data_IF_602343114503
#
_entry.id   IF_602343114503
#
_cell.length_a   1.000
_cell.length_b   1.000
_cell.length_c   1.000
_cell.angle_alpha   90.00
_cell.angle_beta   90.00
_cell.angle_gamma   90.00
#
_symmetry.space_group_name_H-M   'P 1'
#
loop_
_entity.id
_entity.type
_entity.pdbx_description
1 polymer ?
#
# COMPACT_ATOMS: atom_id res chain seq x y z
N UNK A 1 -0.20 17.91 -18.79
CA UNK A 1 0.42 16.76 -17.61
C UNK A 1 1.27 15.47 -17.81
N UNK A 2 2.48 16.11 -17.28
CA UNK A 2 3.46 14.94 -17.71
C UNK A 2 3.36 14.01 -16.23
N UNK A 3 3.35 12.21 -16.74
CA UNK A 3 3.35 11.85 -15.76
C UNK A 3 4.75 11.04 -15.40
N UNK A 4 5.38 10.61 -14.60
CA UNK A 4 6.96 9.88 -14.61
C UNK A 4 6.66 8.72 -13.18
N UNK A 5 7.24 7.62 -13.59
CA UNK A 5 7.59 6.80 -13.13
C UNK A 5 8.51 6.04 -12.26
N UNK A 6 9.56 6.23 -11.44
CA UNK A 6 10.22 6.24 -11.16
C UNK A 6 10.79 4.82 -9.67
N UNK A 7 12.19 4.34 -9.54
CA UNK A 7 11.95 3.36 -7.67
C UNK A 7 11.71 4.62 -7.01
N UNK A 8 11.54 4.77 -5.77
CA UNK A 8 11.80 5.25 -4.73
C UNK A 8 13.46 5.28 -4.30
N UNK A 9 14.01 6.19 -3.90
CA UNK A 9 15.20 6.34 -3.05
C UNK A 9 14.76 6.72 -1.24
N UNK A 10 15.66 6.24 -0.44
CA UNK A 10 15.20 6.88 0.79
C UNK A 10 15.19 8.18 0.99
N UNK A 11 15.89 8.97 -0.02
CA UNK A 11 15.62 11.06 0.13
C UNK A 11 13.72 11.01 -0.03
N UNK A 12 13.58 9.99 -1.00
CA UNK A 12 11.80 9.76 -1.49
C UNK A 12 10.63 9.83 0.36
N UNK A 13 11.61 9.50 1.60
CA UNK A 13 10.25 8.99 2.95
C UNK A 13 9.63 10.15 3.25
N UNK A 14 10.15 10.90 3.43
CA UNK A 14 8.99 12.09 3.30
C UNK A 14 7.91 12.49 2.77
N UNK A 15 8.50 12.32 1.61
CA UNK A 15 6.97 12.91 0.26
C UNK A 15 5.97 11.94 0.32
N UNK A 16 6.92 10.51 0.41
CA UNK A 16 5.58 9.07 0.68
C UNK A 16 5.04 8.93 1.73
N UNK A 17 5.67 9.05 2.87
CA UNK A 17 4.49 9.57 4.26
C UNK A 17 3.71 10.68 3.98
N UNK A 18 3.52 12.30 3.30
CA UNK A 18 2.96 12.48 3.35
C UNK A 18 1.62 12.74 2.18
N UNK A 19 1.95 11.66 1.09
CA UNK A 19 1.27 10.98 0.72
C UNK A 19 0.04 10.12 0.92
N UNK A 20 0.61 9.41 1.62
CA UNK A 20 0.39 8.46 2.54
C UNK A 20 -0.94 8.45 3.70
N UNK A 21 -0.35 9.39 4.65
CA UNK A 21 -1.17 10.58 5.24
C UNK A 21 -2.32 10.86 4.50
N UNK A 22 -2.17 11.75 3.84
CA UNK A 22 -3.06 12.47 2.96
C UNK A 22 -4.27 11.77 2.08
N UNK A 23 -3.29 10.50 1.83
CA UNK A 23 -4.75 9.58 1.49
C UNK A 23 -5.23 8.52 2.33
N UNK A 24 -4.83 8.43 3.44
CA UNK A 24 -5.94 7.66 4.52
C UNK A 24 -6.87 8.77 5.03
N UNK A 25 -6.45 9.66 4.98
CA UNK A 25 -7.38 10.73 5.82
C UNK A 25 -8.80 11.25 5.03
N UNK A 26 -8.36 10.92 3.74
CA UNK A 26 -9.71 11.12 2.66
C UNK A 26 -10.27 9.74 2.30
N UNK A 27 -9.38 8.60 2.43
CA UNK A 27 -9.87 7.31 1.69
C UNK A 27 -10.89 6.81 3.41
N UNK A 28 -10.48 6.66 4.53
CA UNK A 28 -10.88 6.27 5.44
C UNK A 28 -11.64 7.08 6.43
N UNK A 29 -12.01 8.06 6.07
CA UNK A 29 -13.28 8.88 5.89
C UNK A 29 -14.76 8.14 6.61
N UNK A 30 -15.01 8.16 7.34
CA UNK A 30 -16.41 7.23 7.46
C UNK A 30 -16.45 5.79 8.00
N UNK A 31 -14.92 4.92 7.58
CA UNK A 31 -14.65 4.05 8.22
C UNK A 31 -13.56 3.63 9.06
N UNK A 32 -13.13 4.64 9.52
CA UNK A 32 -12.34 4.56 10.77
C UNK A 32 -12.92 6.05 11.89
N UNK A 33 -12.33 5.62 12.73
CA UNK A 33 -12.49 7.16 14.06
C UNK A 33 -11.94 8.43 13.41
N UNK A 34 -12.79 9.36 13.04
CA UNK A 34 -11.88 10.65 13.14
C UNK A 34 -10.83 11.31 13.88
N UNK A 35 -10.65 11.07 15.23
CA UNK A 35 -9.48 11.54 15.84
C UNK A 35 -8.18 10.31 15.83
N UNK A 36 -8.68 9.13 15.17
CA UNK A 36 -7.08 8.36 14.68
C UNK A 36 -6.71 8.38 13.53
N UNK A 37 -7.71 9.51 12.45
CA UNK A 37 -7.38 9.82 11.08
C UNK A 37 -6.35 11.23 11.50
N UNK A 38 -6.80 11.93 12.08
CA UNK A 38 -6.19 13.39 12.75
C UNK A 38 -4.82 13.13 13.17
N UNK A 39 -5.25 12.09 13.82
CA UNK A 39 -3.41 11.76 14.87
C UNK A 39 -2.50 11.34 13.75
N UNK A 40 -2.92 11.04 12.42
CA UNK A 40 -1.90 10.50 11.64
C UNK A 40 -0.43 11.59 11.41
N UNK A 41 0.55 10.97 11.94
CA UNK A 41 1.86 11.67 11.62
C UNK A 41 2.51 11.78 10.90
N UNK A 42 2.59 12.64 9.70
CA UNK A 42 3.47 12.43 8.40
C UNK A 42 4.88 11.82 9.21
N UNK A 43 5.55 12.77 10.37
CA UNK A 43 6.96 12.78 11.06
C UNK A 43 7.17 11.32 11.23
N UNK A 44 6.05 10.96 11.97
CA UNK A 44 6.58 9.16 12.59
C UNK A 44 6.43 7.95 11.40
N UNK A 45 5.44 8.25 9.91
CA UNK A 45 5.22 7.86 9.23
C UNK A 45 7.14 7.61 8.62
N UNK A 46 7.56 8.83 7.96
CA UNK A 46 8.77 9.03 7.86
C UNK A 46 9.77 8.61 8.06
N UNK A 47 9.88 8.08 9.23
CA UNK A 47 10.98 7.34 9.86
C UNK A 47 10.46 5.59 9.72
N UNK A 48 9.47 5.65 9.75
CA UNK A 48 9.05 4.32 8.87
C UNK A 48 9.42 3.90 7.30
N UNK A 49 9.32 5.02 6.56
CA UNK A 49 9.60 4.40 5.24
C UNK A 49 11.45 4.77 4.57
N UNK A 50 11.78 5.52 5.87
CA UNK A 50 13.75 5.70 5.84
C UNK A 50 14.20 4.48 6.07
N UNK A 51 13.73 3.77 7.44
CA UNK A 51 13.93 2.06 7.81
C UNK A 51 13.51 0.94 6.43
N UNK A 52 12.42 1.59 6.56
CA UNK A 52 11.57 0.20 5.46
C UNK A 52 12.79 0.71 4.03
N UNK A 53 12.49 1.72 3.28
CA UNK A 53 13.68 2.01 1.96
C UNK A 53 15.20 1.30 2.34
N UNK A 54 16.11 1.97 3.45
CA UNK A 54 17.09 0.58 3.84
C UNK A 54 16.67 -0.11 3.76
N UNK A 55 16.71 -1.02 4.20
CA UNK A 55 16.50 -2.48 4.44
C UNK A 55 15.98 -2.72 3.18
N UNK A 56 15.94 -2.35 2.19
CA UNK A 56 15.93 -3.21 0.62
C UNK A 56 14.78 -4.05 0.89
N UNK A 57 13.95 -4.19 1.20
CA UNK A 57 12.71 -5.36 1.33
C UNK A 57 11.88 -5.33 0.31
N UNK A 58 11.37 -3.90 0.30
CA UNK A 58 10.58 -3.73 -0.46
C UNK A 58 10.87 -3.08 -1.72
N UNK A 59 10.26 -3.51 -3.22
CA UNK A 59 10.04 -2.60 -4.43
C UNK A 59 8.92 -1.57 -4.00
N UNK A 60 9.32 -0.15 -4.17
CA UNK A 60 8.70 0.86 -4.20
C UNK A 60 8.93 1.65 -5.43
N UNK A 61 7.44 2.08 -6.33
CA UNK A 61 7.48 2.71 -7.27
C UNK A 61 6.66 4.23 -6.99
N UNK A 62 7.31 5.12 -7.34
CA UNK A 62 6.68 6.58 -7.32
C UNK A 62 6.14 7.44 -8.24
N UNK A 63 4.77 7.56 -8.51
CA UNK A 63 4.62 8.08 -10.02
C UNK A 63 4.52 9.82 -9.54
N UNK A 64 5.05 10.62 -10.57
CA UNK A 64 5.30 12.22 -10.46
C UNK A 64 4.31 12.95 -11.19
N UNK A 65 3.25 13.98 -11.15
CA UNK A 65 2.50 14.63 -12.09
C UNK A 65 3.05 16.22 -11.86
N UNK A 66 3.57 16.58 -12.71
CA UNK A 66 4.26 17.95 -13.62
C UNK A 66 5.17 18.22 -11.71
N UNK A 67 6.13 17.26 -11.63
CA UNK A 67 7.38 17.15 -11.14
C UNK A 67 6.74 17.04 -9.65
N UNK A 68 5.69 16.96 -8.85
CA UNK A 68 5.09 16.62 -7.78
C UNK A 68 4.75 15.19 -7.59
N UNK A 69 5.36 14.61 -6.46
CA UNK A 69 4.67 13.11 -6.03
C UNK A 69 3.29 12.94 -5.73
N UNK A 70 2.57 12.15 -6.85
CA UNK A 70 0.79 12.03 -7.34
C UNK A 70 0.78 11.14 -6.17
N UNK A 71 1.36 9.82 -6.67
CA UNK A 71 1.33 8.19 -5.63
C UNK A 71 2.18 7.58 -5.73
N UNK A 72 2.28 6.59 -4.90
CA UNK A 72 3.02 5.41 -4.89
C UNK A 72 2.52 4.13 -4.79
N UNK A 73 3.10 2.97 -5.03
CA UNK A 73 3.02 1.45 -4.98
C UNK A 73 4.34 0.78 -4.48
N UNK A 74 4.30 0.27 -3.03
CA UNK A 74 5.11 -0.90 -2.72
C UNK A 74 4.57 -2.58 -3.33
N UNK A 75 5.21 -3.73 -4.15
CA UNK A 75 5.36 -4.58 -4.09
C UNK A 75 6.18 -5.80 -3.66
N UNK A 76 6.43 -6.93 -4.29
CA UNK A 76 6.64 -7.95 -3.67
C UNK A 76 6.68 -9.27 -3.90
N UNK A 77 7.28 -9.84 -3.04
CA UNK A 77 7.42 -11.32 -2.95
C UNK A 77 5.58 -11.27 -2.11
N UNK A 78 4.82 -12.54 -2.55
CA UNK A 78 3.47 -12.77 -1.89
C UNK A 78 3.66 -13.27 0.01
N UNK A 79 3.12 -12.73 0.72
CA UNK A 79 3.60 -12.48 2.27
C UNK A 79 2.56 -13.55 2.64
N UNK A 80 1.29 -14.36 1.68
CA UNK A 80 0.43 -15.17 2.50
C UNK A 80 0.90 -16.82 2.64
N UNK A 81 0.52 -17.02 3.53
CA UNK A 81 1.47 -18.83 3.81
C UNK A 81 0.61 -19.53 3.14
N UNK A 82 -0.54 -19.72 2.12
CA UNK A 82 -0.85 -20.25 1.56
C UNK A 82 -0.71 -20.42 -0.39
N UNK A 83 0.42 -19.63 -0.30
CA UNK A 83 0.84 -19.49 -1.79
C UNK A 83 2.29 -19.80 -1.61
N UNK A 84 2.80 -20.20 -3.10
CA UNK A 84 4.07 -20.83 -3.52
C UNK A 84 4.32 -19.17 -3.91
N UNK A 85 6.13 -19.90 -4.23
CA UNK A 85 6.50 -18.83 -4.51
C UNK A 85 6.45 -18.00 -6.45
N UNK A 86 5.59 -18.49 -6.25
CA UNK A 86 5.11 -17.85 -8.33
C UNK A 86 3.93 -16.54 -7.48
N UNK A 87 3.73 -17.13 -6.83
CA UNK A 87 2.80 -15.25 -6.41
C UNK A 87 3.53 -14.46 -5.57
N UNK A 88 3.35 -13.44 -5.84
CA UNK A 88 3.12 -11.93 -5.84
C UNK A 88 2.31 -10.91 -5.03
N UNK A 89 2.76 -9.95 -4.16
CA UNK A 89 1.62 -8.85 -3.83
C UNK A 89 1.85 -7.56 -4.04
N UNK A 90 0.92 -6.72 -4.25
CA UNK A 90 0.83 -5.21 -4.06
C UNK A 90 0.35 -5.27 -2.84
N UNK A 91 1.45 -4.99 -1.96
CA UNK A 91 1.34 -4.49 -0.51
C UNK A 91 0.57 -2.98 -0.07
N UNK A 92 0.59 -2.08 -0.94
CA UNK A 92 0.57 -0.92 -1.16
C UNK A 92 -0.29 -0.49 -2.21
N UNK A 93 -1.09 0.55 -2.79
CA UNK A 93 -0.96 1.51 -3.49
C UNK A 93 -2.07 2.54 -3.05
N UNK A 94 -1.14 4.00 -3.32
CA UNK A 94 -1.58 5.36 -2.70
C UNK A 94 -1.20 6.06 -4.14
N UNK A 95 -2.30 7.55 -3.80
CA UNK A 95 -2.54 8.50 -4.77
C UNK A 95 -2.97 9.53 -3.82
N UNK A 96 -2.68 10.28 -3.99
CA UNK A 96 -2.61 11.81 -2.94
C UNK A 96 -4.15 12.24 -3.55
N UNK A 97 -4.96 12.22 -2.89
CA UNK A 97 -6.35 13.27 -2.93
C UNK A 97 -6.51 13.78 -3.95
N UNK A 98 -5.39 14.81 -4.19
CA UNK A 98 -5.65 15.80 -5.09
C UNK A 98 -5.39 15.32 -6.74
N UNK A 99 -5.10 13.88 -7.10
CA UNK A 99 -4.47 13.27 -8.06
C UNK A 99 -5.18 11.91 -8.60
N UNK A 100 -6.26 12.10 -7.84
CA UNK A 100 -7.63 11.11 -8.12
C UNK A 100 -8.39 11.47 -9.07
N UNK A 101 -8.52 10.45 -9.60
CA UNK A 101 -9.36 9.78 -10.72
C UNK A 101 -8.35 10.72 -12.19
N UNK A 102 -6.69 10.65 -12.02
CA UNK A 102 -6.22 11.26 -13.31
C UNK A 102 -5.23 10.13 -14.06
N UNK A 103 -5.50 8.91 -13.25
CA UNK A 103 -4.94 7.41 -14.12
C UNK A 103 -4.05 7.49 -13.09
N UNK A 104 -2.98 7.72 -12.09
CA UNK A 104 -1.82 7.75 -11.35
C UNK A 104 -1.94 6.34 -10.95
N UNK A 105 -3.29 5.93 -10.25
CA UNK A 105 -3.14 4.66 -9.46
C UNK A 105 -2.95 3.44 -10.69
N UNK A 106 -3.58 3.66 -11.99
CA UNK A 106 -3.32 2.60 -12.77
C UNK A 106 -2.31 2.47 -13.77
N UNK A 107 -1.33 3.69 -13.87
CA UNK A 107 0.02 3.97 -13.90
C UNK A 107 0.90 3.30 -12.95
N UNK A 108 0.67 3.17 -11.68
CA UNK A 108 1.23 2.53 -10.60
C UNK A 108 1.21 1.02 -10.37
N UNK A 109 -0.29 0.76 -10.89
CA UNK A 109 -0.26 -0.07 -11.10
C UNK A 109 0.02 -1.69 -11.75
N UNK A 110 -0.14 -0.81 -13.39
CA UNK A 110 0.40 -1.65 -14.38
C UNK A 110 2.04 -1.60 -14.45
N UNK A 111 2.57 -0.44 -13.98
CA UNK A 111 4.12 -0.67 -13.71
C UNK A 111 4.59 -1.76 -12.36
N UNK A 112 3.92 -1.66 -11.76
CA UNK A 112 4.01 -2.80 -10.49
C UNK A 112 3.73 -4.14 -10.96
N UNK A 113 2.99 -4.59 -11.18
CA UNK A 113 2.26 -5.91 -12.71
C UNK A 113 3.45 -5.93 -13.60
N UNK A 114 3.97 -5.22 -14.15
CA UNK A 114 4.88 -5.69 -15.02
C UNK A 114 6.19 -5.87 -14.59
N UNK A 115 6.46 -5.15 -13.70
CA UNK A 115 7.98 -5.26 -12.75
C UNK A 115 7.95 -7.03 -11.97
N UNK A 116 6.75 -6.68 -11.48
CA UNK A 116 6.40 -8.71 -11.04
C UNK A 116 6.42 -9.57 -12.13
N UNK A 117 5.80 -9.06 -13.04
CA UNK A 117 6.26 -9.93 -14.25
C UNK A 117 6.96 -10.45 -14.98
N UNK A 118 8.05 -9.04 -14.78
CA UNK A 118 9.43 -9.36 -15.52
C UNK A 118 10.66 -10.19 -14.26
N UNK A 119 9.96 -10.22 -12.99
CA UNK A 119 10.96 -10.92 -11.98
C UNK A 119 10.17 -12.64 -12.04
N UNK A 120 9.46 -12.55 -12.54
CA UNK A 120 8.81 -14.31 -12.65
C UNK A 120 7.97 -14.70 -12.05
N UNK A 121 7.06 -13.74 -11.65
CA UNK A 121 5.77 -13.87 -10.96
C UNK A 121 4.97 -14.41 -12.25
N UNK A 122 3.92 -15.49 -11.87
CA UNK A 122 2.77 -15.61 -12.35
C UNK A 122 1.34 -15.00 -11.77
N UNK A 123 1.74 -14.67 -10.61
CA UNK A 123 0.07 -14.45 -10.01
C UNK A 123 0.33 -12.86 -9.18
N UNK A 124 -0.65 -11.90 -8.81
CA UNK A 124 -0.69 -11.47 -7.85
C UNK A 124 -1.60 -10.96 -7.07
N UNK A 125 -1.81 -11.14 -5.51
CA UNK A 125 -2.55 -10.77 -4.88
C UNK A 125 -2.47 -9.48 -3.76
N UNK A 126 -3.63 -8.89 -3.27
CA UNK A 126 -3.51 -7.71 -2.61
C UNK A 126 -4.82 -8.49 -1.78
N UNK A 127 -4.82 -7.18 -0.17
CA UNK A 127 -5.83 -7.69 0.29
C UNK A 127 -6.54 -5.87 0.01
N UNK A 128 -7.64 -5.74 0.37
CA UNK A 128 -8.11 -4.91 0.44
C UNK A 128 -9.57 -4.51 1.50
N UNK A 129 -9.35 -3.58 3.06
CA UNK A 129 -10.61 -3.25 3.77
C UNK A 129 -11.96 -3.23 2.70
N UNK A 130 -12.87 -4.31 3.35
CA UNK A 130 -14.06 -4.78 2.47
C UNK A 130 -14.94 -3.34 3.00
N UNK A 131 -15.10 -2.47 3.75
CA UNK A 131 -15.51 -1.37 3.64
C UNK A 131 -15.12 -0.28 2.50
N UNK A 132 -13.90 -0.28 2.07
CA UNK A 132 -13.61 0.39 0.89
C UNK A 132 -13.96 -0.41 -0.76
N UNK A 133 -15.39 0.18 -0.51
CA UNK A 133 -15.78 -0.01 -2.21
C UNK A 133 -15.22 0.57 -3.55
N UNK A 134 -14.55 1.71 -3.10
CA UNK A 134 -13.78 2.79 -3.97
C UNK A 134 -12.71 1.97 -4.79
N UNK A 135 -11.53 1.14 -3.51
CA UNK A 135 -10.61 0.54 -3.85
C UNK A 135 -11.03 -0.66 -4.62
N UNK A 136 -12.27 -1.67 -3.81
CA UNK A 136 -12.62 -2.45 -4.77
C UNK A 136 -12.85 -2.50 -6.47
N UNK A 137 -13.52 -1.68 -6.37
CA UNK A 137 -13.96 -0.97 -7.81
C UNK A 137 -12.88 -0.75 -9.06
N UNK A 138 -11.94 -0.49 -8.16
CA UNK A 138 -10.60 0.06 -9.13
C UNK A 138 -10.04 -1.06 -9.26
N UNK A 139 -10.02 -2.47 -8.58
CA UNK A 139 -9.78 -3.50 -9.26
C UNK A 139 -10.19 -4.60 -10.00
N UNK A 140 -11.47 -4.41 -9.34
CA UNK A 140 -12.49 -5.43 -10.34
C UNK A 140 -12.46 -4.78 -12.04
N UNK A 141 -11.66 -3.01 -11.95
CA UNK A 141 -11.91 -3.02 -13.38
C UNK A 141 -10.78 -3.25 -13.98
N UNK A 142 -9.30 -3.48 -13.04
CA UNK A 142 -8.54 -3.95 -13.70
C UNK A 142 -8.24 -5.60 -13.87
N UNK A 143 -9.18 -6.55 -13.75
CA UNK A 143 -9.59 -7.31 -13.61
C UNK A 143 -9.05 -8.37 -12.56
N UNK A 144 -8.80 -8.07 -11.48
CA UNK A 144 -8.72 -8.84 -9.81
C UNK A 144 -10.14 -9.12 -9.92
N UNK A 145 -10.10 -9.91 -9.30
CA UNK A 145 -11.41 -11.60 -8.68
C UNK A 145 -10.89 -11.78 -7.29
N UNK A 146 -12.05 -11.28 -6.53
CA UNK A 146 -11.94 -11.45 -4.97
C UNK A 146 -11.71 -13.54 -4.78
N UNK A 147 -10.95 -13.58 -4.12
CA UNK A 147 -11.29 -14.94 -3.46
C UNK A 147 -12.00 -15.21 -2.07
N UNK A 148 -11.61 -16.13 -1.73
CA UNK A 148 -12.90 -16.70 -0.35
C UNK A 148 -11.89 -16.35 0.95
N UNK A 149 -10.60 -15.94 0.83
CA UNK A 149 -9.26 -15.34 2.15
C UNK A 149 -10.14 -14.13 2.73
N UNK A 150 -10.58 -14.07 3.97
CA UNK A 150 -10.88 -12.97 4.60
C UNK A 150 -9.88 -13.19 5.76
N UNK A 151 -9.75 -11.82 6.27
CA UNK A 151 -8.63 -11.48 7.45
C UNK A 151 -9.60 -10.51 8.36
N UNK A 152 -9.65 -10.43 9.81
CA UNK A 152 -10.42 -9.44 10.16
C UNK A 152 -9.00 -8.93 11.52
N UNK A 153 -8.87 -7.55 11.37
CA UNK A 153 -7.42 -7.09 11.72
C UNK A 153 -8.22 -5.61 12.76
N UNK A 154 -7.61 -5.06 13.50
CA UNK A 154 -7.78 -4.32 14.56
C UNK A 154 -6.31 -2.78 14.11
N UNK A 155 -7.94 -1.58 13.85
CA UNK A 155 -7.15 -0.37 13.62
C UNK A 155 -7.59 0.72 13.78
N UNK A 156 -7.07 1.47 14.38
CA UNK A 156 -7.71 2.66 15.19
C UNK A 156 -8.48 2.62 15.80
N UNK A 157 -8.74 1.09 16.73
CA UNK A 157 -9.56 0.92 17.80
C UNK A 157 -10.77 -0.05 17.47
N UNK A 158 -11.11 0.20 15.92
CA UNK A 158 -12.34 -0.90 15.37
C UNK A 158 -11.74 -1.42 14.85
N UNK A 159 -12.67 -2.80 14.75
CA UNK A 159 -12.62 -4.54 14.14
C UNK A 159 -13.08 -3.93 12.45
N UNK A 160 -11.92 -4.20 11.76
CA UNK A 160 -12.21 -4.12 10.14
C UNK A 160 -11.83 -5.67 9.63
N UNK A 161 -12.53 -5.76 9.03
CA UNK A 161 -12.22 -7.11 7.62
C UNK A 161 -11.66 -6.67 6.44
N UNK A 162 -10.31 -7.19 6.07
CA UNK A 162 -10.05 -7.35 4.77
C UNK A 162 -10.29 -8.52 4.23
N UNK A 163 -10.17 -8.41 2.40
CA UNK A 163 -10.96 -9.30 1.48
C UNK A 163 -9.79 -9.43 0.52
N UNK A 164 -9.17 -10.47 0.56
CA UNK A 164 -7.74 -10.58 -0.67
C UNK A 164 -8.65 -10.76 -2.23
N UNK A 165 -8.31 -10.17 -3.57
CA UNK A 165 -8.02 -9.93 -4.68
C UNK A 165 -6.67 -10.94 -5.13
N UNK A 166 -7.10 -11.45 -6.33
CA UNK A 166 -5.68 -11.99 -6.87
C UNK A 166 -5.68 -11.41 -8.49
N UNK A 167 -5.36 -11.49 -9.41
CA UNK A 167 -4.91 -11.54 -10.74
C UNK A 167 -3.81 -12.52 -11.27
N UNK A 168 -3.95 -13.13 -12.57
CA UNK A 168 -2.59 -13.52 -12.75
C UNK A 168 -2.30 -12.50 -14.07
N UNK A 169 -0.96 -12.69 -13.74
CA UNK A 169 0.18 -11.85 -14.66
C UNK A 169 0.36 -12.70 -16.24
N UNK A 170 -0.38 -12.11 -17.17
CA UNK A 170 -0.40 -12.86 -18.46
C UNK A 170 1.00 -12.97 -18.33
N UNK A 171 1.86 -13.55 -19.13
CA UNK A 171 2.96 -14.35 -19.77
C UNK A 171 3.69 -13.06 -20.69
N UNK A 172 4.54 -12.64 -20.92
CA UNK A 172 5.30 -12.00 -22.03
C UNK A 172 5.20 -12.85 -23.22
N UNK A 173 4.09 -12.77 -23.91
CA UNK A 173 4.19 -13.14 -25.62
C UNK A 173 4.89 -12.16 -25.85
N UNK A 174 6.23 -12.27 -26.61
CA UNK A 174 7.05 -10.85 -27.59
C UNK A 174 6.24 -10.99 -29.05
N UNK A 175 5.20 -10.03 -28.90
CA UNK A 175 5.10 -9.36 -30.08
C UNK A 175 4.50 -7.66 -29.86
N UNK A 176 5.32 -6.98 -30.26
CA UNK A 176 4.95 -6.08 -31.34
C UNK A 176 3.41 -5.12 -31.51
N UNK A 177 3.33 -3.89 -31.54
CA UNK A 177 2.39 -2.43 -31.25
C UNK A 177 1.21 -2.68 -32.16
N UNK A 178 0.10 -2.04 -31.92
CA UNK A 178 -0.99 -1.22 -32.69
C UNK A 178 -1.82 -0.99 -31.10
N UNK A 179 -2.21 0.40 -31.27
CA UNK A 179 -3.38 0.98 -30.28
C UNK A 179 -4.19 1.03 -30.82
N UNK A 180 -5.38 0.70 -30.13
CA UNK A 180 -6.79 1.31 -30.24
C UNK A 180 -7.11 2.34 -28.77
N UNK A 181 -7.54 3.62 -28.95
CA UNK A 181 -8.16 4.23 -27.99
C UNK A 181 -9.90 3.71 -27.49
N UNK A 182 -10.06 3.77 -26.65
CA UNK A 182 -11.56 3.81 -25.81
C UNK A 182 -11.37 5.26 -24.81
N UNK A 183 -12.09 5.84 -25.21
CA UNK A 183 -12.43 6.93 -23.77
C UNK A 183 -13.71 6.96 -22.90
N UNK A 184 -13.08 5.97 -21.52
CA UNK A 184 -14.00 6.21 -20.39
C UNK A 184 -13.39 7.33 -19.35
N UNK A 185 -13.84 7.54 -19.53
CA UNK A 185 -13.37 8.90 -18.80
C UNK A 185 -14.91 9.04 -16.71
N UNK A 186 -14.40 8.07 -16.03
CA UNK A 186 -14.55 7.75 -14.56
C UNK A 186 -14.03 6.91 -13.86
N UNK A 187 -12.61 7.15 -13.81
CA UNK A 187 -11.80 6.85 -12.88
C UNK A 187 -11.62 6.94 -11.47
N UNK A 188 -11.61 6.17 -10.52
CA UNK A 188 -11.82 6.05 -8.84
C UNK A 188 -10.62 4.89 -8.11
N UNK A 189 -9.81 5.55 -8.00
CA UNK A 189 -8.49 4.41 -7.41
C UNK A 189 -7.85 4.28 -5.63
N UNK A 190 -7.97 2.93 -5.36
CA UNK A 190 -7.13 3.10 -3.75
C UNK A 190 -7.26 1.58 -3.32
N UNK A 191 -6.43 0.99 -2.32
CA UNK A 191 -6.07 0.08 -1.63
C UNK A 191 -5.55 0.48 0.05
N UNK A 192 -5.75 -0.45 0.71
CA UNK A 192 -4.67 -0.94 1.85
C UNK A 192 -4.41 -2.52 2.15
N UNK A 193 -3.35 -3.02 2.45
CA UNK A 193 -3.07 -3.46 3.00
C UNK A 193 -3.14 -2.79 4.40
N UNK A 194 -3.35 -3.05 5.62
CA UNK A 194 -2.86 -2.03 6.65
C UNK A 194 -2.06 -3.14 7.44
N UNK A 195 -0.93 -2.26 7.40
CA UNK A 195 0.35 -2.64 8.09
C UNK A 195 0.23 -2.37 9.87
N UNK A 196 -0.50 -3.33 10.20
CA UNK A 196 -0.92 -3.75 11.57
C UNK A 196 0.60 -4.34 12.41
N UNK A 197 1.60 -3.55 11.90
CA UNK A 197 3.20 -4.31 12.91
C UNK A 197 4.00 -3.18 12.41
N UNK A 198 3.66 -1.87 13.54
CA UNK A 198 4.25 -0.85 14.33
C UNK A 198 3.95 -0.65 15.47
N UNK A 199 3.64 -1.43 16.86
CA UNK A 199 3.36 -1.42 18.13
C UNK A 199 5.16 -0.83 18.14
N UNK A 200 4.78 0.89 18.54
CA UNK A 200 5.89 1.39 19.14
C UNK A 200 6.62 0.85 20.31
N UNK A 201 7.73 0.59 20.32
CA UNK A 201 8.69 0.49 21.23
C UNK A 201 9.10 2.01 21.93
N UNK A 202 8.40 2.39 22.64
CA UNK A 202 8.90 2.86 23.78
C UNK A 202 9.51 2.23 25.32
N UNK A 203 10.55 1.48 25.67
CA UNK A 203 11.18 1.28 26.44
C UNK A 203 11.85 2.62 27.34
N UNK A 204 10.92 2.88 28.22
CA UNK A 204 11.53 3.08 29.71
C UNK A 204 11.46 3.40 31.35
N UNK A 205 10.48 2.37 32.10
CA UNK A 205 11.30 2.89 33.39
C UNK A 205 11.17 1.67 34.11
N UNK A 206 11.77 0.64 34.18
CA UNK A 206 12.02 0.08 35.44
C UNK A 206 11.66 0.52 36.63
N UNK A 207 11.40 0.00 37.33
CA UNK A 207 11.87 -0.02 39.28
C UNK A 207 12.78 -0.72 39.48
N UNK A 208 13.53 -1.36 39.72
CA UNK A 208 14.12 -2.30 40.31
C UNK A 208 13.72 -2.92 41.36
N UNK A 209 13.61 -4.00 41.34
CA UNK A 209 13.92 -5.21 42.90
C UNK A 209 15.14 -4.57 43.33
N UNK A 210 14.79 -4.30 44.27
CA UNK A 210 15.85 -4.54 45.75
C UNK A 210 14.92 -5.11 46.73
N UNK A 211 15.40 -6.46 47.47
CA UNK A 211 14.69 -7.09 48.43
C UNK A 211 16.05 -6.56 49.31
N UNK A 212 15.68 -5.87 50.27
CA UNK A 212 16.92 -5.96 50.87
C UNK A 212 16.87 -6.22 52.71
N UNK A 213 16.94 -6.34 53.59
CA UNK A 213 16.74 -6.63 54.59
C UNK A 213 17.16 -5.91 55.57
N UNK A 214 16.16 -5.03 56.26
CA UNK A 214 16.59 -5.38 58.27
C UNK A 214 16.26 -4.22 59.08
N UNK A 215 15.66 -4.78 60.21
CA UNK A 215 15.57 -4.59 61.58
C UNK A 215 14.75 -3.18 61.93
N UNK A 216 13.84 -2.98 62.71
CA UNK A 216 13.13 -3.34 63.96
C UNK A 216 11.51 -3.36 64.07
#
# INVERSE_FOLDING_TARGET
MQMDIREATVGDAQNIATVHVASWQAAYQGIMPAGFLEDLSVAARTRNWQSALTAGKLRVLLASVDGVLAGWVAFGACRDADKDSRWSEVEALYVSPAYWRHGVGHALRVAACAQLQQAGYEHVVLWVLAANQRAIAFYERAGFVRDQASKDIVAGGVPLTEVRYCKALAASLNNSVSPLLEKDNEVIEQTDVLEARVRGGDDSASPATSRDKQER
#
